data_IF_944238502812
#
_entry.id   IF_944238502812
#
_cell.length_a   1.000
_cell.length_b   1.000
_cell.length_c   1.000
_cell.angle_alpha   90.00
_cell.angle_beta   90.00
_cell.angle_gamma   90.00
#
_symmetry.space_group_name_H-M   'P 1'
#
loop_
_entity.id
_entity.type
_entity.pdbx_description
1 polymer ?
#
# COMPACT_ATOMS: atom_id res chain seq x y z
N UNK A 1 -3.56 -26.76 -49.15
CA UNK A 1 -4.17 -25.66 -48.29
C UNK A 1 -4.79 -26.28 -46.64
N UNK A 2 -4.87 -27.31 -46.64
CA UNK A 2 -5.70 -27.27 -44.99
C UNK A 2 -4.40 -27.71 -44.00
N UNK A 3 -3.19 -28.17 -44.63
CA UNK A 3 -2.40 -28.25 -43.30
C UNK A 3 -1.48 -26.39 -43.47
N UNK A 4 -1.52 -25.67 -44.35
CA UNK A 4 -1.12 -24.60 -44.08
C UNK A 4 -2.34 -23.40 -43.44
N UNK A 5 -3.53 -23.83 -43.12
CA UNK A 5 -4.43 -23.11 -42.68
C UNK A 5 -3.77 -23.68 -41.16
N UNK A 6 -4.07 -24.87 -40.56
CA UNK A 6 -3.72 -25.11 -39.14
C UNK A 6 -2.53 -24.99 -38.50
N UNK A 7 -0.95 -24.55 -39.46
CA UNK A 7 -0.08 -23.90 -39.23
C UNK A 7 -0.09 -22.20 -38.89
N UNK A 8 -0.70 -21.60 -39.49
CA UNK A 8 -1.30 -20.24 -39.31
C UNK A 8 -2.38 -20.25 -38.13
N UNK A 9 -3.24 -20.79 -37.70
CA UNK A 9 -4.24 -20.89 -36.54
C UNK A 9 -3.11 -21.15 -35.18
N UNK A 10 -2.37 -21.93 -35.82
CA UNK A 10 -1.32 -22.41 -33.96
C UNK A 10 -0.44 -21.01 -33.70
N UNK A 11 0.25 -20.51 -34.58
CA UNK A 11 1.23 -18.94 -34.52
C UNK A 11 -0.48 -18.11 -34.24
N UNK A 12 -0.94 -18.24 -34.49
CA UNK A 12 -1.98 -16.46 -33.92
C UNK A 12 -2.40 -16.86 -32.51
N UNK A 13 -2.30 -18.23 -31.83
CA UNK A 13 -2.44 -18.39 -30.69
C UNK A 13 -1.52 -18.29 -29.44
N UNK A 14 -0.01 -17.82 -30.25
CA UNK A 14 1.01 -17.82 -29.31
C UNK A 14 1.23 -16.30 -28.99
N UNK A 15 0.93 -15.37 -30.12
CA UNK A 15 1.01 -13.94 -29.68
C UNK A 15 0.19 -12.80 -28.71
N UNK A 16 -0.82 -13.58 -28.42
CA UNK A 16 -1.94 -12.70 -27.45
C UNK A 16 -1.90 -13.02 -26.10
N UNK A 17 -1.30 -14.12 -25.69
CA UNK A 17 -1.19 -15.38 -24.58
C UNK A 17 -0.45 -14.76 -23.26
N UNK A 18 0.61 -13.75 -23.62
CA UNK A 18 1.21 -13.09 -22.61
C UNK A 18 0.97 -12.20 -21.95
N UNK A 19 0.14 -11.08 -22.68
CA UNK A 19 -0.28 -10.17 -22.07
C UNK A 19 -1.29 -10.32 -21.15
N UNK A 20 -2.47 -11.39 -21.42
CA UNK A 20 -4.04 -11.65 -20.93
C UNK A 20 -3.52 -12.40 -19.46
N UNK A 21 -2.64 -13.44 -19.41
CA UNK A 21 -1.92 -14.39 -18.29
C UNK A 21 -1.49 -13.05 -17.56
N UNK A 22 -0.71 -12.62 -17.62
CA UNK A 22 0.40 -11.68 -17.42
C UNK A 22 -1.04 -11.02 -16.16
N UNK A 23 -1.75 -10.51 -16.65
CA UNK A 23 -2.90 -9.69 -16.80
C UNK A 23 -3.76 -10.21 -15.69
N UNK A 24 -4.06 -11.06 -15.60
CA UNK A 24 -4.83 -12.14 -15.43
C UNK A 24 -4.43 -12.66 -13.57
N UNK A 25 -2.89 -12.58 -14.20
CA UNK A 25 -2.09 -13.13 -12.61
C UNK A 25 -1.96 -11.91 -12.11
N UNK A 26 -1.80 -10.58 -12.36
CA UNK A 26 -1.53 -9.61 -11.39
C UNK A 26 -2.95 -9.18 -11.06
N UNK A 27 -4.13 -9.21 -11.65
CA UNK A 27 -5.38 -8.95 -11.17
C UNK A 27 -5.90 -10.17 -10.11
N UNK A 28 -5.02 -10.96 -9.91
CA UNK A 28 -5.01 -11.82 -8.76
C UNK A 28 -4.67 -12.03 -8.01
N UNK A 29 -2.98 -11.32 -8.05
CA UNK A 29 -2.51 -11.43 -6.83
C UNK A 29 -2.17 -9.75 -6.26
N UNK A 30 -2.77 -8.97 -7.10
CA UNK A 30 -2.84 -7.96 -6.94
C UNK A 30 -4.52 -7.96 -5.47
N UNK A 31 -4.87 -9.15 -5.54
CA UNK A 31 -5.73 -9.52 -4.48
C UNK A 31 -5.86 -8.87 -3.38
N UNK A 32 -7.02 -8.40 -2.98
CA UNK A 32 -7.50 -7.10 -1.78
C UNK A 32 -7.24 -7.93 -0.54
N UNK A 33 -8.15 -9.40 -0.35
CA UNK A 33 -8.16 -10.03 0.87
C UNK A 33 -6.54 -9.78 1.96
N UNK A 34 -6.11 -10.79 0.96
CA UNK A 34 -4.80 -10.68 1.68
C UNK A 34 -3.88 -9.30 2.18
N UNK A 35 -4.19 -8.48 1.54
CA UNK A 35 -3.26 -6.82 1.79
C UNK A 35 -4.28 -6.61 2.91
N UNK A 36 -5.54 -6.70 2.96
CA UNK A 36 -6.66 -5.60 3.92
C UNK A 36 -6.43 -6.44 5.02
N UNK A 37 -6.00 -8.10 5.70
CA UNK A 37 -6.06 -8.76 6.14
C UNK A 37 -4.63 -8.20 7.34
N UNK A 38 -3.59 -8.52 6.31
CA UNK A 38 -2.02 -7.89 6.68
C UNK A 38 -2.14 -6.39 7.05
N UNK A 39 -3.51 -5.76 6.85
CA UNK A 39 -3.27 -4.11 7.53
C UNK A 39 -3.80 -4.22 8.37
N UNK A 40 -4.99 -4.90 8.55
CA UNK A 40 -5.56 -5.23 9.91
C UNK A 40 -4.84 -5.35 11.25
N UNK A 41 -4.07 -6.75 10.82
CA UNK A 41 -3.25 -7.47 11.92
C UNK A 41 -2.09 -6.57 12.21
N UNK A 42 -1.36 -6.04 11.68
CA UNK A 42 -0.71 -4.68 11.56
C UNK A 42 -1.41 -3.76 12.45
N UNK A 43 -2.32 -2.79 11.80
CA UNK A 43 -2.60 -2.17 12.75
C UNK A 43 -2.85 -2.09 14.06
N UNK A 44 -3.69 -3.67 14.14
CA UNK A 44 -4.21 -4.55 15.40
C UNK A 44 -2.24 -4.59 16.75
N UNK A 45 -2.03 -5.09 16.03
CA UNK A 45 -0.08 -5.01 16.92
C UNK A 45 -0.08 -4.08 17.26
N UNK A 46 0.20 -2.70 16.68
CA UNK A 46 0.67 -1.69 16.17
C UNK A 46 -0.21 -0.85 17.59
N UNK A 47 -1.86 -1.06 17.58
CA UNK A 47 -2.86 -0.17 18.71
C UNK A 47 -2.67 -0.67 20.26
N UNK A 48 -1.85 -2.32 19.84
CA UNK A 48 -1.64 -2.71 21.40
C UNK A 48 -0.20 -2.42 21.98
N UNK A 49 0.96 -2.43 20.98
CA UNK A 49 1.67 -1.81 21.56
C UNK A 49 1.76 -0.35 21.97
N UNK A 50 1.01 0.26 21.27
CA UNK A 50 0.82 1.80 21.94
C UNK A 50 -0.08 1.95 23.10
N UNK A 51 -1.01 1.10 23.15
CA UNK A 51 -1.59 0.56 24.65
C UNK A 51 -0.37 0.70 25.74
N UNK A 52 -0.04 -0.71 25.86
CA UNK A 52 1.17 -0.91 26.14
C UNK A 52 2.35 -0.01 27.37
N UNK A 53 2.52 0.86 26.13
CA UNK A 53 3.27 2.09 26.39
C UNK A 53 2.47 3.11 27.35
N UNK A 54 1.68 2.94 27.21
CA UNK A 54 1.34 4.20 27.66
C UNK A 54 0.10 4.25 28.54
N UNK A 55 -0.56 2.84 29.21
CA UNK A 55 -1.56 2.43 29.97
C UNK A 55 -0.99 2.64 31.56
N UNK A 56 -0.31 2.97 31.83
CA UNK A 56 0.90 3.66 32.82
C UNK A 56 0.04 4.62 33.31
N UNK A 57 -0.14 5.55 32.20
CA UNK A 57 -1.05 7.01 32.33
C UNK A 57 -2.38 7.07 32.85
N UNK A 58 -3.14 5.38 32.40
CA UNK A 58 -4.89 5.84 32.69
C UNK A 58 -4.87 5.12 33.95
N UNK A 59 -3.92 4.64 34.80
CA UNK A 59 -4.14 3.72 35.87
C UNK A 59 -5.06 3.70 36.86
N UNK A 60 -5.68 4.86 36.94
CA UNK A 60 -7.07 5.92 37.59
C UNK A 60 -8.35 5.34 36.61
N UNK A 61 -8.64 5.05 35.79
CA UNK A 61 -9.69 4.81 35.04
C UNK A 61 -10.21 3.60 35.54
N UNK A 62 -11.57 3.55 36.27
CA UNK A 62 -12.23 2.57 36.26
C UNK A 62 -12.16 1.59 35.57
N UNK A 63 -12.47 1.45 34.14
CA UNK A 63 -13.41 0.66 33.06
C UNK A 63 -12.36 0.60 32.09
N UNK A 64 -11.29 0.44 32.82
CA UNK A 64 -9.66 -0.17 31.64
C UNK A 64 -10.01 -0.69 30.87
N UNK A 65 -10.81 -1.76 30.39
CA UNK A 65 -10.69 -2.25 29.21
C UNK A 65 -11.51 -1.93 28.69
N UNK A 66 -12.48 -1.02 28.71
CA UNK A 66 -13.61 -0.62 27.62
C UNK A 66 -12.92 0.89 27.67
N UNK A 67 -11.61 1.33 28.34
CA UNK A 67 -11.10 2.41 27.76
C UNK A 67 -9.71 1.92 27.02
N UNK A 68 -9.26 1.04 27.45
CA UNK A 68 -8.12 -0.10 26.14
C UNK A 68 -9.12 -0.09 24.38
N UNK A 69 -10.18 -0.46 25.08
CA UNK A 69 -11.17 -0.69 23.49
C UNK A 69 -11.12 0.42 22.37
N UNK A 70 -11.07 1.48 23.32
CA UNK A 70 -11.56 2.75 22.96
C UNK A 70 -10.41 3.69 22.47
N UNK A 71 -9.29 3.21 23.20
CA UNK A 71 -8.09 3.91 22.38
C UNK A 71 -7.19 2.88 21.67
N UNK A 72 -7.54 1.94 21.26
CA UNK A 72 -7.36 0.66 20.24
C UNK A 72 -8.13 1.12 19.21
N UNK A 73 -9.38 1.42 19.50
CA UNK A 73 -10.49 1.98 17.85
C UNK A 73 -9.65 3.11 17.90
N UNK A 74 -9.52 4.33 18.91
CA UNK A 74 -9.04 5.79 17.98
C UNK A 74 -7.55 5.24 16.84
N UNK A 75 -6.70 4.52 17.62
CA UNK A 75 -5.34 4.20 16.76
C UNK A 75 -5.61 3.33 15.35
N UNK A 76 -6.60 2.53 15.78
CA UNK A 76 -6.66 1.66 14.42
C UNK A 76 -7.53 2.41 12.89
N UNK A 77 -8.01 3.52 14.12
CA UNK A 77 -8.62 4.66 12.44
C UNK A 77 -7.88 5.67 11.94
N UNK A 78 -7.46 5.74 12.75
CA UNK A 78 -5.87 6.47 11.93
C UNK A 78 -4.80 6.12 11.60
N UNK A 79 -4.53 4.74 12.12
CA UNK A 79 -3.57 3.99 11.34
C UNK A 79 -4.08 3.38 9.72
N UNK A 80 -5.62 3.28 9.56
CA UNK A 80 -6.43 3.32 8.62
C UNK A 80 -6.79 4.10 7.39
N UNK A 81 -6.51 5.40 7.74
CA UNK A 81 -6.57 6.85 7.27
C UNK A 81 -7.84 7.47 7.61
N UNK A 82 -7.46 7.07 9.15
CA UNK A 82 -9.01 8.32 8.85
C UNK A 82 -8.88 9.76 9.52
N UNK A 83 -9.12 10.28 10.14
CA UNK A 83 -8.96 11.87 10.69
C UNK A 83 -8.98 11.81 12.02
N UNK A 84 -9.24 10.66 12.72
CA UNK A 84 -9.12 10.17 13.94
C UNK A 84 -10.36 10.96 14.95
N UNK A 85 -11.27 11.74 14.03
CA UNK A 85 -12.59 12.05 14.68
C UNK A 85 -13.00 10.39 15.62
N UNK A 86 -13.99 11.00 16.84
CA UNK A 86 -14.60 10.01 16.97
C UNK A 86 -15.61 9.66 16.51
N UNK A 87 -16.21 8.30 16.08
CA UNK A 87 -17.39 7.85 15.77
C UNK A 87 -18.94 8.41 16.65
N UNK A 88 -19.82 8.82 15.70
CA UNK A 88 -21.07 8.93 15.68
C UNK A 88 -21.76 7.93 17.21
N UNK A 89 -21.54 6.75 16.79
CA UNK A 89 -22.18 5.53 17.64
C UNK A 89 -20.97 4.70 18.14
N UNK A 90 -21.12 4.01 19.51
CA UNK A 90 -19.80 3.00 19.35
C UNK A 90 -19.78 1.93 18.86
N UNK A 91 -18.43 0.84 19.28
CA UNK A 91 -19.23 -0.56 18.23
C UNK A 91 -20.05 -0.97 18.71
N UNK A 92 -21.04 -2.09 18.15
CA UNK A 92 -22.18 -2.82 18.60
C UNK A 92 -22.20 -3.58 19.62
N UNK A 93 -21.14 -3.93 20.19
CA UNK A 93 -21.02 -4.78 21.42
C UNK A 93 -21.44 -3.50 22.59
N UNK A 94 -21.43 -2.30 22.71
CA UNK A 94 -21.91 -1.12 23.31
C UNK A 94 -23.31 -1.17 23.20
N UNK A 95 -23.80 -1.53 22.29
CA UNK A 95 -25.51 -1.73 22.22
C UNK A 95 -26.67 -2.63 22.67
N UNK A 96 -26.20 -3.52 23.10
CA UNK A 96 -26.51 -4.21 24.05
C UNK A 96 -27.11 -3.88 25.41
N UNK A 97 -27.96 -4.91 25.82
CA UNK A 97 -29.20 -4.67 27.05
C UNK A 97 -28.36 -4.29 28.17
N UNK A 98 -26.90 -4.77 28.12
CA UNK A 98 -26.36 -4.18 29.53
C UNK A 98 -25.73 -3.13 29.32
N UNK A 99 -25.74 -2.50 28.12
CA UNK A 99 -25.13 -1.24 28.25
C UNK A 99 -26.30 -0.04 28.81
N UNK A 100 -27.71 -0.34 28.73
CA UNK A 100 -28.77 0.57 29.07
C UNK A 100 -29.08 0.59 30.51
N UNK A 101 -28.03 0.28 31.36
CA UNK A 101 -27.77 0.47 33.02
C UNK A 101 -26.76 1.62 33.26
N UNK A 102 -26.65 2.65 34.18
CA UNK A 102 -25.94 3.38 34.69
C UNK A 102 -24.39 2.79 34.36
N UNK A 103 -24.02 1.57 34.95
CA UNK A 103 -22.55 1.65 34.96
C UNK A 103 -22.48 1.00 33.24
N UNK A 104 -23.00 0.50 32.90
CA UNK A 104 -22.81 0.51 31.34
C UNK A 104 -22.65 1.38 29.83
N UNK A 105 -23.41 2.88 30.30
CA UNK A 105 -23.47 3.92 30.20
C UNK A 105 -21.96 4.86 30.26
N UNK A 106 -21.17 4.70 31.58
CA UNK A 106 -20.25 4.90 32.04
C UNK A 106 -18.80 4.05 31.64
N UNK A 107 -18.92 3.18 31.13
CA UNK A 107 -18.19 1.90 30.32
C UNK A 107 -18.20 2.84 28.81
N UNK A 108 -19.43 2.85 27.98
CA UNK A 108 -19.52 3.67 26.84
C UNK A 108 -18.87 4.92 26.89
N UNK A 109 -18.81 5.79 27.87
CA UNK A 109 -18.56 7.04 28.39
C UNK A 109 -16.72 6.59 28.04
N UNK A 110 -16.20 6.12 29.40
CA UNK A 110 -15.25 5.35 28.81
C UNK A 110 -14.43 4.72 27.68
N UNK A 111 -14.99 4.32 26.91
CA UNK A 111 -14.59 4.19 25.63
C UNK A 111 -14.29 5.36 24.77
N UNK A 112 -15.47 6.47 24.78
CA UNK A 112 -15.42 7.39 23.98
C UNK A 112 -14.34 8.19 24.15
N UNK A 113 -13.87 8.65 25.75
CA UNK A 113 -12.97 9.31 26.23
C UNK A 113 -11.42 9.02 25.31
N UNK A 114 -11.26 7.27 25.53
CA UNK A 114 -10.01 7.30 25.25
C UNK A 114 -9.73 6.86 23.35
N UNK A 115 -11.11 7.52 22.63
CA UNK A 115 -10.56 7.55 21.26
C UNK A 115 -9.65 8.59 20.87
N UNK A 116 -9.96 9.34 21.53
CA UNK A 116 -9.36 10.46 20.91
C UNK A 116 -8.02 10.67 21.13
N UNK A 117 -7.47 9.75 22.73
CA UNK A 117 -6.26 9.61 23.32
C UNK A 117 -5.30 8.48 22.13
N UNK A 118 -6.23 7.30 22.05
CA UNK A 118 -5.93 6.50 20.92
C UNK A 118 -5.18 6.84 19.30
N UNK A 119 -6.37 8.12 18.67
CA UNK A 119 -5.77 9.06 17.40
C UNK A 119 -4.79 9.62 17.87
N UNK A 120 -4.73 10.36 18.77
CA UNK A 120 -3.18 11.10 19.29
C UNK A 120 -1.96 10.70 19.47
N UNK A 121 -2.18 9.25 19.97
CA UNK A 121 -1.30 8.40 19.38
C UNK A 121 -0.29 7.90 18.64
N UNK A 122 -1.55 7.40 17.64
CA UNK A 122 -1.44 6.90 16.12
C UNK A 122 -0.87 7.97 15.31
N UNK A 123 -0.80 9.67 15.53
CA UNK A 123 -0.34 10.56 15.01
C UNK A 123 0.98 10.59 15.32
N UNK A 124 1.47 10.36 16.61
CA UNK A 124 2.70 10.58 17.50
C UNK A 124 3.71 9.93 17.09
N UNK A 125 2.69 8.43 16.59
CA UNK A 125 3.54 7.30 16.26
C UNK A 125 3.66 7.20 14.67
N UNK A 126 3.33 7.87 13.86
CA UNK A 126 3.34 8.55 12.75
C UNK A 126 2.78 7.69 11.42
N UNK A 127 2.08 6.60 11.83
CA UNK A 127 1.22 5.81 11.72
C UNK A 127 -0.01 6.26 10.37
N UNK A 128 -0.34 6.88 10.77
CA UNK A 128 -0.99 7.37 9.23
C UNK A 128 -0.37 7.57 8.22
N UNK A 129 1.17 8.44 8.25
CA UNK A 129 1.68 8.11 6.87
C UNK A 129 2.41 6.99 5.99
N UNK A 130 1.99 5.45 6.73
CA UNK A 130 2.51 4.04 5.91
C UNK A 130 1.20 3.82 5.40
N UNK A 131 -0.25 4.40 5.43
CA UNK A 131 -1.45 3.88 4.33
C UNK A 131 -0.90 5.11 2.94
N UNK A 132 0.02 5.95 2.87
CA UNK A 132 -0.05 6.95 2.01
C UNK A 132 1.02 6.16 0.85
N UNK A 133 0.16 6.27 -0.75
CA UNK A 133 1.16 5.34 -1.42
C UNK A 133 1.69 6.31 -2.55
N UNK A 134 2.72 6.46 -2.54
CA UNK A 134 4.10 7.27 -3.31
C UNK A 134 3.39 7.65 -4.52
N UNK A 135 3.37 8.66 -4.71
CA UNK A 135 3.21 9.06 -6.31
C UNK A 135 4.27 9.33 -7.08
N UNK A 136 4.54 8.83 -8.42
CA UNK A 136 5.85 9.87 -9.04
C UNK A 136 5.63 11.59 -9.52
N UNK A 137 7.38 11.82 -9.27
CA UNK A 137 7.35 13.10 -9.32
C UNK A 137 6.73 13.65 -10.45
N UNK A 138 6.78 13.52 -11.44
CA UNK A 138 6.29 13.59 -13.04
C UNK A 138 4.31 13.81 -12.51
N UNK A 139 3.88 12.87 -12.51
CA UNK A 139 2.11 13.16 -11.99
C UNK A 139 1.72 13.71 -10.69
N UNK A 140 2.81 14.11 -9.58
CA UNK A 140 2.47 14.55 -9.18
C UNK A 140 2.77 16.07 -9.05
N UNK A 141 3.19 16.54 -9.70
CA UNK A 141 3.72 18.38 -10.37
C UNK A 141 2.57 18.41 -11.67
N UNK A 142 2.06 17.72 -12.20
CA UNK A 142 0.98 17.92 -12.65
C UNK A 142 -0.34 17.88 -12.32
N UNK A 143 -0.46 16.83 -10.88
CA UNK A 143 -1.94 17.26 -10.19
C UNK A 143 -1.53 18.52 -9.22
N UNK A 144 -0.28 18.94 -8.77
CA UNK A 144 -0.50 20.18 -8.63
C UNK A 144 -0.49 21.37 -9.31
N UNK A 145 0.23 21.18 -10.49
CA UNK A 145 0.09 22.37 -11.10
C UNK A 145 -2.09 22.75 -11.52
N UNK A 146 -2.55 21.22 -11.37
CA UNK A 146 -4.01 21.37 -11.56
C UNK A 146 -4.91 21.98 -10.39
N UNK A 147 -3.91 21.75 -9.24
CA UNK A 147 -4.71 22.46 -8.06
C UNK A 147 -5.35 20.90 -7.42
N UNK A 148 -4.86 19.87 -7.45
CA UNK A 148 -5.93 19.00 -7.28
C UNK A 148 -5.05 18.02 -5.67
N UNK A 149 -4.05 18.51 -5.41
CA UNK A 149 -3.47 17.77 -4.67
C UNK A 149 -3.30 19.02 -3.43
N UNK A 150 -3.81 19.44 -2.64
CA UNK A 150 -4.16 20.56 -1.38
C UNK A 150 -3.97 20.42 -0.27
N UNK A 151 -3.57 19.14 -0.04
CA UNK A 151 -3.22 18.83 1.55
C UNK A 151 -1.18 18.71 1.59
N UNK A 152 -1.34 19.26 2.81
CA UNK A 152 0.17 19.37 3.25
C UNK A 152 0.78 17.90 3.36
N UNK A 153 -0.14 17.04 3.81
CA UNK A 153 0.28 15.49 3.67
C UNK A 153 0.29 14.54 2.29
N UNK A 154 -0.20 15.50 1.16
CA UNK A 154 -0.48 14.60 -0.13
C UNK A 154 0.60 15.14 -0.96
N UNK A 155 2.05 15.47 -0.44
CA UNK A 155 3.13 15.73 -1.21
C UNK A 155 4.27 14.84 -0.56
N UNK A 156 4.75 13.55 -1.25
CA UNK A 156 5.82 13.20 -1.04
C UNK A 156 6.89 13.98 -0.98
N UNK A 157 8.42 14.14 -0.23
CA UNK A 157 9.57 14.18 -0.81
C UNK A 157 9.61 14.23 -2.23
N UNK A 158 10.13 15.26 -2.88
CA UNK A 158 10.58 14.76 -4.32
C UNK A 158 12.28 14.32 -4.15
N UNK A 159 12.83 13.08 -4.11
CA UNK A 159 14.17 12.94 -4.34
C UNK A 159 14.95 14.23 -4.62
N UNK A 160 15.88 14.96 -4.28
CA UNK A 160 16.37 16.08 -5.02
C UNK A 160 17.44 15.23 -6.09
N UNK A 161 17.11 15.98 -7.13
CA UNK A 161 18.49 15.01 -7.94
C UNK A 161 19.80 15.10 -8.15
N UNK A 162 20.05 16.60 -7.24
CA UNK A 162 21.46 16.81 -6.75
C UNK A 162 21.14 16.78 -5.37
N UNK A 163 20.79 15.80 -4.55
CA UNK A 163 21.22 15.50 -3.15
C UNK A 163 22.64 14.44 -2.45
N UNK A 164 23.46 14.71 -2.07
CA UNK A 164 24.30 14.02 -1.83
C UNK A 164 24.19 11.90 -1.75
N UNK A 165 23.91 11.62 -2.72
CA UNK A 165 24.15 10.01 -3.18
C UNK A 165 24.66 9.40 -1.57
N UNK A 166 23.67 8.75 -0.84
CA UNK A 166 24.38 8.17 0.39
C UNK A 166 25.06 6.89 -0.38
N UNK A 167 26.23 6.91 0.13
CA UNK A 167 27.07 5.94 0.04
C UNK A 167 26.48 4.50 -0.17
N UNK A 168 26.40 4.17 -1.33
CA UNK A 168 25.51 2.90 -1.53
C UNK A 168 26.18 1.22 -0.39
N UNK A 169 25.51 1.01 0.55
CA UNK A 169 25.67 -0.31 0.89
C UNK A 169 26.52 -1.25 0.05
N UNK A 170 27.45 -1.35 0.35
CA UNK A 170 28.16 -2.44 -0.63
C UNK A 170 27.42 -3.88 -1.01
N UNK A 171 27.13 -3.92 -2.06
CA UNK A 171 26.19 -4.81 -2.82
C UNK A 171 27.30 -6.32 -2.59
N UNK A 172 26.51 -7.35 -1.93
CA UNK A 172 26.73 -8.01 -2.21
C UNK A 172 27.01 -8.63 -3.40
N UNK A 173 28.83 -8.88 -3.87
CA UNK A 173 28.68 -9.10 -5.51
C UNK A 173 27.70 -11.00 -5.48
N UNK A 174 26.58 -10.32 -6.20
CA UNK A 174 26.48 -11.69 -6.45
C UNK A 174 27.03 -12.53 -7.41
N UNK A 175 27.14 -13.57 -7.51
CA UNK A 175 28.08 -14.82 -8.31
C UNK A 175 27.25 -14.05 -9.32
N UNK A 176 27.94 -14.35 -10.64
CA UNK A 176 27.48 -14.60 -11.96
C UNK A 176 26.99 -15.48 -12.53
N UNK A 177 25.40 -15.39 -12.75
CA UNK A 177 25.30 -16.96 -13.24
C UNK A 177 24.97 -17.16 -14.31
N UNK A 178 25.90 -18.02 -15.09
CA UNK A 178 26.36 -18.74 -15.77
C UNK A 178 25.39 -19.65 -16.31
N UNK A 179 24.72 -19.05 -17.90
CA UNK A 179 23.90 -20.51 -18.51
C UNK A 179 24.63 -20.85 -19.76
N UNK A 180 24.42 -22.10 -19.45
CA UNK A 180 24.87 -23.80 -20.06
C UNK A 180 24.19 -23.27 -21.88
N UNK A 181 25.23 -22.58 -22.88
CA UNK A 181 24.87 -23.29 -23.93
C UNK A 181 24.88 -24.55 -24.45
N UNK A 182 24.29 -24.92 -25.87
CA UNK A 182 24.20 -26.38 -26.24
C UNK A 182 25.39 -27.09 -26.79
N UNK A 183 26.58 -26.18 -26.90
CA UNK A 183 28.01 -26.66 -27.46
C UNK A 183 28.67 -26.70 -26.34
N UNK A 184 28.28 -26.63 -25.29
CA UNK A 184 29.10 -27.14 -23.80
C UNK A 184 29.54 -25.67 -23.40
N UNK A 185 29.74 -24.45 -24.31
CA UNK A 185 30.24 -23.43 -23.42
C UNK A 185 28.94 -22.58 -22.65
N UNK A 186 29.59 -21.71 -21.78
CA UNK A 186 28.84 -20.82 -20.63
C UNK A 186 29.22 -19.56 -20.71
N UNK A 187 28.41 -18.93 -20.88
CA UNK A 187 28.16 -17.14 -20.99
C UNK A 187 27.86 -16.82 -19.81
N UNK A 188 27.89 -15.66 -19.37
CA UNK A 188 27.18 -14.61 -18.12
C UNK A 188 25.65 -14.34 -18.72
N UNK A 189 24.60 -14.55 -18.00
CA UNK A 189 23.60 -13.99 -18.38
C UNK A 189 23.34 -12.75 -18.93
N UNK A 190 24.32 -11.93 -18.75
CA UNK A 190 24.33 -10.18 -19.02
C UNK A 190 24.91 -10.37 -20.67
N UNK A 191 25.49 -11.06 -20.86
CA UNK A 191 26.24 -11.33 -22.26
C UNK A 191 25.26 -11.73 -23.25
N UNK A 192 23.86 -12.30 -23.49
CA UNK A 192 22.62 -12.63 -24.05
C UNK A 192 22.61 -10.78 -24.80
N UNK A 193 22.90 -11.00 -26.45
CA UNK A 193 22.39 -9.93 -26.73
C UNK A 193 20.56 -9.87 -27.07
N UNK A 194 20.24 -8.81 -26.22
CA UNK A 194 18.76 -8.71 -26.26
C UNK A 194 18.18 -8.06 -27.80
N UNK A 195 18.32 -8.86 -28.94
CA UNK A 195 17.82 -8.19 -30.17
C UNK A 195 17.45 -7.14 -30.52
N UNK A 196 18.23 -5.83 -30.78
CA UNK A 196 17.47 -4.88 -31.45
C UNK A 196 16.37 -4.72 -31.32
N UNK A 197 15.40 -4.13 -31.08
CA UNK A 197 13.72 -3.83 -31.23
C UNK A 197 13.68 -3.17 -32.25
N UNK A 198 13.01 -3.05 -33.30
CA UNK A 198 13.12 -1.98 -34.38
C UNK A 198 12.07 -0.66 -33.82
N UNK A 199 12.95 0.34 -33.64
CA UNK A 199 12.66 1.78 -33.02
C UNK A 199 11.51 1.89 -34.15
N UNK A 200 10.27 2.01 -33.88
CA UNK A 200 9.09 2.53 -34.22
C UNK A 200 9.71 3.72 -34.55
N UNK A 201 9.50 4.71 -35.15
CA UNK A 201 9.20 6.06 -35.05
C UNK A 201 8.12 6.24 -35.16
N UNK A 202 7.11 7.32 -34.49
CA UNK A 202 5.66 7.75 -34.33
C UNK A 202 5.77 8.56 -35.55
N UNK A 203 5.36 8.54 -37.26
CA UNK A 203 4.99 9.24 -37.93
C UNK A 203 3.66 10.31 -37.75
N UNK A 204 4.02 11.45 -37.71
CA UNK A 204 3.70 12.36 -37.64
C UNK A 204 2.19 12.20 -38.69
N UNK A 205 1.16 12.08 -38.41
CA UNK A 205 -0.49 12.37 -39.12
C UNK A 205 -0.72 13.73 -39.25
N UNK A 206 -0.52 14.26 -40.34
CA UNK A 206 -0.94 15.38 -41.17
C UNK A 206 -2.45 15.22 -41.25
N UNK A 207 -2.99 16.28 -40.60
CA UNK A 207 -4.39 16.37 -40.52
C UNK A 207 -4.74 17.54 -41.79
N UNK A 208 -5.67 17.43 -42.77
CA UNK A 208 -5.76 18.39 -43.47
C UNK A 208 -6.67 19.68 -42.74
N UNK A 209 -6.55 21.07 -43.12
CA UNK A 209 -7.47 21.80 -42.46
C UNK A 209 -8.03 21.95 -43.27
N UNK A 210 -9.42 22.53 -42.92
CA UNK A 210 -10.77 22.45 -43.52
C UNK A 210 -11.09 24.17 -42.98
#
# INVERSE_FOLDING_TARGET
SKLLMALVAITALSQTGCSVVHNGYTALTRNGTWNDTVVVLRNRSFSMKAWHRRKHRFCREKYQRDFCAGFRAGYEAVASGSDGCTPAFPPSEYWSWEYQSAEGQAKTSAWYSAFPHGARAAEEDGVANWNQVPMSAALQAEYQQAGVLTHEGALYPIPDPNAPKLPAPAQPQQPAVMVPMADGSTIPLDAIPLGEGERIIPQSINLPQL
#
